data_IF_590712378116
#
_entry.id   IF_590712378116
#
_cell.length_a   1.000
_cell.length_b   1.000
_cell.length_c   1.000
_cell.angle_alpha   90.00
_cell.angle_beta   90.00
_cell.angle_gamma   90.00
#
_symmetry.space_group_name_H-M   'P 1'
#
loop_
_entity.id
_entity.type
_entity.pdbx_description
1 polymer ?
#
# COMPACT_ATOMS: atom_id res chain seq x y z
N UNK A 1 -11.32 3.95 7.41
CA UNK A 1 -10.33 3.02 6.76
C UNK A 1 -9.28 4.26 5.50
N UNK A 2 -10.76 5.19 4.61
CA UNK A 2 -9.76 5.84 3.48
C UNK A 2 -9.12 7.05 4.39
N UNK A 3 -8.82 7.15 5.36
CA UNK A 3 -7.99 8.58 6.26
C UNK A 3 -6.68 7.82 6.20
N UNK A 4 -6.37 6.41 6.42
CA UNK A 4 -5.55 5.73 6.99
C UNK A 4 -4.81 5.62 5.53
N UNK A 5 -5.33 4.78 4.42
CA UNK A 5 -4.55 4.81 3.16
C UNK A 5 -4.08 5.96 2.66
N UNK A 6 -4.64 6.89 2.61
CA UNK A 6 -5.23 8.18 2.04
C UNK A 6 -3.75 9.21 2.89
N UNK A 7 -3.62 9.06 4.50
CA UNK A 7 -1.84 9.64 5.03
C UNK A 7 -0.40 9.30 4.16
N UNK A 8 -0.98 7.78 4.18
CA UNK A 8 0.34 6.83 3.53
C UNK A 8 0.39 7.17 1.95
N UNK A 9 -0.69 7.29 1.16
CA UNK A 9 -0.13 7.87 -0.26
C UNK A 9 0.26 9.52 -0.04
N UNK A 10 -0.40 9.59 0.65
CA UNK A 10 0.38 11.24 0.41
C UNK A 10 1.79 11.92 1.08
N UNK A 11 2.14 10.86 1.97
CA UNK A 11 3.63 10.92 2.44
C UNK A 11 4.61 10.10 1.65
N UNK A 12 3.90 9.35 0.94
CA UNK A 12 4.70 8.53 0.06
C UNK A 12 5.03 9.25 -1.39
N UNK A 13 4.50 9.83 -1.63
CA UNK A 13 3.31 10.98 -2.62
C UNK A 13 4.61 11.40 -3.96
N UNK A 14 4.93 10.32 -5.01
CA UNK A 14 5.97 11.23 -6.38
C UNK A 14 5.88 10.02 -6.91
N UNK A 15 5.49 10.28 -8.04
CA UNK A 15 6.21 9.27 -9.49
C UNK A 15 7.60 9.41 -9.32
N UNK A 16 8.59 7.90 -8.94
CA UNK A 16 9.81 8.20 -8.53
C UNK A 16 9.74 6.92 -10.18
N UNK A 17 10.73 7.06 -11.00
CA UNK A 17 11.58 6.32 -11.95
C UNK A 17 12.98 6.60 -12.01
N UNK A 18 13.81 5.89 -11.11
CA UNK A 18 15.10 5.37 -11.50
C UNK A 18 15.62 4.38 -12.34
N UNK A 19 16.76 5.08 -13.11
CA UNK A 19 17.06 3.96 -14.57
C UNK A 19 17.83 2.80 -13.65
N UNK A 20 18.29 2.87 -12.47
CA UNK A 20 19.58 2.06 -11.51
C UNK A 20 18.62 1.52 -10.50
N UNK A 21 17.78 1.64 -10.35
CA UNK A 21 16.46 0.72 -9.66
C UNK A 21 16.02 -0.34 -9.93
N UNK A 22 16.55 -1.62 -9.23
CA UNK A 22 15.59 -2.90 -10.01
C UNK A 22 14.30 -2.86 -9.95
N UNK A 23 13.18 -1.99 -9.03
CA UNK A 23 11.97 -1.67 -8.30
C UNK A 23 11.16 -1.12 -9.65
N UNK A 24 11.78 -0.19 -10.69
CA UNK A 24 11.38 0.15 -11.47
C UNK A 24 10.12 1.46 -11.23
N UNK A 25 9.29 1.73 -12.07
CA UNK A 25 8.64 2.72 -12.14
C UNK A 25 7.42 2.48 -10.89
N UNK A 26 7.76 4.02 -9.99
CA UNK A 26 7.04 3.70 -8.64
C UNK A 26 6.25 5.13 -8.66
N UNK A 27 4.68 4.54 -8.12
CA UNK A 27 3.92 5.51 -8.01
C UNK A 27 3.28 5.57 -6.56
N UNK A 28 3.38 6.65 -5.58
CA UNK A 28 2.48 6.68 -4.22
C UNK A 28 2.57 4.89 -3.37
N UNK A 29 4.44 4.56 -3.67
CA UNK A 29 4.92 3.51 -3.15
C UNK A 29 4.81 2.51 -3.75
N UNK A 30 3.38 2.21 -4.89
CA UNK A 30 3.47 1.35 -5.41
C UNK A 30 3.99 0.90 -7.06
N UNK A 31 4.93 -0.22 -7.08
CA UNK A 31 5.42 -0.86 -7.90
C UNK A 31 4.98 -0.67 -9.16
N UNK A 32 5.27 -1.01 -10.32
CA UNK A 32 4.99 -1.13 -11.74
C UNK A 32 4.13 -2.41 -12.08
N UNK A 33 4.92 -3.74 -11.66
CA UNK A 33 4.82 -4.90 -11.36
C UNK A 33 3.19 -4.92 -10.61
N UNK A 34 3.34 -4.58 -8.75
CA UNK A 34 2.36 -4.46 -7.99
C UNK A 34 1.04 -3.88 -9.10
N UNK A 35 1.05 -2.84 -9.54
CA UNK A 35 0.12 -2.11 -10.18
C UNK A 35 -0.55 -3.21 -11.58
N UNK A 36 0.14 -3.74 -12.36
CA UNK A 36 -0.17 -4.86 -13.34
C UNK A 36 -0.70 -5.71 -12.76
N UNK A 37 -0.11 -6.29 -11.65
CA UNK A 37 -1.13 -7.74 -11.06
C UNK A 37 -1.88 -7.48 -10.66
N UNK A 38 -2.31 -6.14 -10.04
CA UNK A 38 -4.30 -5.46 -9.62
C UNK A 38 -4.60 -5.06 -11.04
N UNK A 39 -4.24 -5.17 -12.18
CA UNK A 39 -5.38 -5.24 -13.08
C UNK A 39 -4.89 -3.73 -13.82
N UNK A 40 -4.28 -2.90 -12.90
CA UNK A 40 -3.95 -1.43 -13.72
C UNK A 40 -2.96 -1.58 -14.71
N UNK A 41 -3.04 -1.27 -15.88
CA UNK A 41 -2.37 -1.19 -17.31
C UNK A 41 -2.07 0.21 -17.53
N UNK A 42 -2.43 1.06 -16.83
CA UNK A 42 -2.08 2.67 -17.12
C UNK A 42 -0.72 3.40 -17.13
N UNK A 43 -0.14 4.57 -17.14
CA UNK A 43 1.10 5.09 -17.10
C UNK A 43 1.55 5.31 -15.44
N UNK A 44 2.12 4.69 -14.84
CA UNK A 44 2.32 4.90 -13.23
C UNK A 44 2.35 6.19 -12.67
N UNK A 45 2.60 6.95 -13.54
CA UNK A 45 2.68 8.39 -13.64
C UNK A 45 1.57 9.01 -13.34
N UNK A 46 0.20 8.15 -13.99
CA UNK A 46 -1.47 8.66 -13.74
C UNK A 46 -2.28 7.66 -12.87
N UNK A 47 -1.85 7.14 -12.34
CA UNK A 47 -2.42 5.72 -11.35
C UNK A 47 -3.81 6.33 -10.72
N UNK A 48 -5.06 6.13 -10.55
CA UNK A 48 -5.56 6.91 -10.25
C UNK A 48 -6.14 6.99 -8.85
N UNK A 49 -6.42 7.77 -7.86
CA UNK A 49 -6.01 7.57 -6.35
C UNK A 49 -7.16 6.41 -6.25
N UNK A 50 -8.28 6.10 -6.79
CA UNK A 50 -9.33 4.66 -6.18
C UNK A 50 -8.56 3.34 -6.41
N UNK A 51 -7.60 3.64 -7.31
CA UNK A 51 -6.86 2.46 -8.07
C UNK A 51 -5.66 2.22 -7.13
N UNK A 52 -4.90 2.98 -6.38
CA UNK A 52 -4.14 2.49 -5.63
C UNK A 52 -4.80 2.78 -4.50
N UNK A 53 -5.67 3.29 -3.88
CA UNK A 53 -6.27 2.60 -2.61
C UNK A 53 -6.93 1.19 -2.72
N UNK A 54 -7.13 1.01 -3.93
CA UNK A 54 -7.61 -0.64 -3.77
C UNK A 54 -6.57 -1.48 -3.78
N UNK A 55 -5.23 -0.94 -4.33
CA UNK A 55 -4.27 -2.03 -4.50
C UNK A 55 -3.72 -2.09 -2.95
N UNK A 56 -3.76 -0.77 -2.05
CA UNK A 56 -3.26 -0.77 -0.85
C UNK A 56 -4.21 -1.79 0.02
N UNK A 57 -5.82 -1.86 -0.35
CA UNK A 57 -6.51 -2.28 0.71
C UNK A 57 -6.30 -3.77 0.42
N UNK A 58 -5.92 -4.56 -1.21
CA UNK A 58 -5.87 -5.98 -1.47
C UNK A 58 -4.79 -6.19 -0.98
N UNK A 59 -3.81 -5.75 -0.77
CA UNK A 59 -2.08 -5.75 -0.42
C UNK A 59 -1.79 -6.11 0.81
N UNK A 60 -2.24 -5.35 1.91
CA UNK A 60 -1.80 -4.99 2.76
C UNK A 60 -3.11 -4.67 4.18
N UNK A 61 -4.30 -4.64 3.59
CA UNK A 61 -5.27 -4.07 4.57
C UNK A 61 -6.19 -5.68 4.80
N UNK A 62 -6.49 -6.19 3.59
CA UNK A 62 -7.00 -7.40 3.94
C UNK A 62 -6.46 -8.37 4.24
N UNK A 63 -4.95 -9.03 4.14
CA UNK A 63 -3.89 -10.03 4.46
C UNK A 63 -4.26 -9.88 5.94
N UNK A 64 -4.33 -8.85 7.07
CA UNK A 64 -4.18 -8.65 8.30
C UNK A 64 -5.42 -8.73 8.53
N UNK A 65 -6.49 -8.78 7.97
CA UNK A 65 -8.29 -8.92 8.31
C UNK A 65 -8.13 -7.43 9.01
N UNK A 66 -7.45 -6.39 8.16
CA UNK A 66 -7.54 -4.94 9.20
C UNK A 66 -9.16 -4.39 9.76
N UNK A 67 -10.63 -5.03 8.93
CA UNK A 67 -11.70 -4.85 9.20
C UNK A 67 -11.84 -5.14 10.77
N UNK A 68 -11.63 -6.47 10.47
CA UNK A 68 -11.59 -7.36 12.34
C UNK A 68 -10.82 -6.53 13.08
N UNK A 69 -9.56 -6.42 13.03
CA UNK A 69 -8.79 -5.91 13.80
C UNK A 69 -9.11 -4.46 14.23
N UNK A 70 -9.39 -3.48 13.22
CA UNK A 70 -10.19 -1.98 13.19
C UNK A 70 -11.34 -2.41 14.31
N UNK A 71 -12.38 -2.98 14.37
CA UNK A 71 -13.52 -3.65 14.66
C UNK A 71 -12.99 -3.59 16.60
N UNK A 72 -11.84 -4.11 17.06
CA UNK A 72 -11.38 -4.72 18.19
C UNK A 72 -10.76 -3.70 18.73
N UNK A 73 -9.44 -3.06 17.71
CA UNK A 73 -8.55 -1.91 18.10
C UNK A 73 -8.09 -0.88 17.23
N UNK A 74 -8.72 -0.05 16.81
CA UNK A 74 -8.49 0.93 15.93
C UNK A 74 -7.08 1.38 15.89
N UNK A 75 -6.23 1.80 17.16
CA UNK A 75 -5.06 2.10 16.99
C UNK A 75 -3.67 1.22 16.59
N UNK A 76 -4.29 0.38 17.42
CA UNK A 76 -2.81 -1.68 16.88
C UNK A 76 -3.75 -1.61 15.17
N UNK A 77 -4.93 -1.72 14.58
CA UNK A 77 -4.93 -1.80 13.17
C UNK A 77 -4.35 -0.79 12.18
N UNK A 78 -4.16 0.50 12.55
CA UNK A 78 -3.36 1.24 12.00
C UNK A 78 -1.68 1.16 12.00
N UNK A 79 -1.06 0.72 13.24
CA UNK A 79 0.63 0.34 13.44
C UNK A 79 0.78 -0.82 12.98
N UNK A 80 -0.33 -2.03 12.66
CA UNK A 80 -0.09 -2.91 12.21
C UNK A 80 -0.56 -3.13 10.41
N UNK A 81 -1.00 -2.27 10.09
CA UNK A 81 -1.00 -1.53 8.67
C UNK A 81 0.02 -1.14 7.97
N UNK A 82 0.47 0.07 8.86
CA UNK A 82 1.69 0.99 8.63
C UNK A 82 3.16 0.19 8.45
N UNK A 83 3.59 -0.87 9.27
CA UNK A 83 3.83 -1.98 9.58
C UNK A 83 4.15 -2.64 8.32
N UNK A 84 2.98 -3.19 8.04
CA UNK A 84 2.67 -4.09 6.46
C UNK A 84 3.25 -3.13 5.46
N UNK A 85 2.72 -2.33 5.12
CA UNK A 85 3.67 -1.00 4.09
C UNK A 85 5.21 -1.26 4.22
N UNK A 86 5.55 -0.71 5.44
CA UNK A 86 6.96 -0.36 5.55
C UNK A 86 7.94 -1.56 5.52
N UNK A 87 7.38 -2.84 5.65
CA UNK A 87 8.40 -3.73 6.22
C UNK A 87 7.80 -5.44 5.48
N UNK A 88 6.81 -4.94 4.92
CA UNK A 88 5.41 -6.18 4.04
C UNK A 88 5.02 -6.69 4.76
N UNK A 89 3.81 -7.15 4.68
CA UNK A 89 2.62 -8.07 5.31
C UNK A 89 2.92 -9.43 5.65
N UNK A 90 3.96 -10.56 5.33
CA UNK A 90 4.64 -11.08 6.20
C UNK A 90 5.57 -11.10 7.04
N UNK A 91 6.19 -9.83 6.97
CA UNK A 91 7.05 -9.61 8.34
C UNK A 91 6.27 -8.92 9.48
N UNK A 92 5.27 -8.19 9.21
CA UNK A 92 4.21 -7.38 9.91
C UNK A 92 3.59 -8.12 11.05
N UNK A 93 3.17 -9.53 10.54
CA UNK A 93 2.37 -10.41 11.30
C UNK A 93 3.51 -11.59 12.12
N UNK A 94 4.89 -10.79 11.65
CA UNK A 94 5.66 -11.87 12.96
C UNK A 94 6.09 -11.09 13.97
N UNK A 95 6.28 -9.77 13.98
CA UNK A 95 6.05 -8.50 15.07
C UNK A 95 5.57 -8.49 15.98
N UNK A 96 4.22 -8.68 15.91
CA UNK A 96 2.79 -8.56 16.66
C UNK A 96 1.91 -9.52 17.17
#
# INVERSE_FOLDING_TARGET
MNDVISRTMVLEGGYVDRPDDSGGPTCYGITQEVARDNGYAGPMSEIPWDTAERIYAARYWEPIRGADLYKLAPAVSYEVFDTAVNTGVRRAGTFL
#
